data_IF_030253551852
#
_entry.id   IF_030253551852
#
_cell.length_a   1.000
_cell.length_b   1.000
_cell.length_c   1.000
_cell.angle_alpha   90.00
_cell.angle_beta   90.00
_cell.angle_gamma   90.00
#
_symmetry.space_group_name_H-M   'P 1'
#
loop_
_entity.id
_entity.type
_entity.pdbx_description
1 polymer ?
#
# COMPACT_ATOMS: atom_id res chain seq x y z
N UNK A 1 4.50 -5.21 12.46
CA UNK A 1 4.94 -3.93 12.07
C UNK A 1 3.74 -2.98 12.25
N UNK A 2 4.13 -1.29 12.22
CA UNK A 2 3.18 -0.19 12.07
C UNK A 2 3.33 0.39 10.48
N UNK A 3 1.93 0.52 10.21
CA UNK A 3 1.74 0.87 8.91
C UNK A 3 2.53 2.39 8.58
N UNK A 4 2.99 1.75 7.75
CA UNK A 4 3.61 3.31 6.23
C UNK A 4 2.61 4.38 6.63
N UNK A 5 2.88 5.66 7.05
CA UNK A 5 1.99 6.92 6.57
C UNK A 5 2.21 7.16 4.88
N UNK A 6 1.28 8.05 4.76
CA UNK A 6 0.81 8.17 3.32
C UNK A 6 2.05 9.19 2.70
N UNK A 7 2.66 9.90 3.54
CA UNK A 7 4.14 10.16 3.39
C UNK A 7 5.21 9.75 2.96
N UNK A 8 5.25 9.15 3.99
CA UNK A 8 6.25 7.66 3.46
C UNK A 8 6.15 6.63 2.48
N UNK A 9 4.94 6.31 1.70
CA UNK A 9 4.37 6.02 0.79
C UNK A 9 4.68 6.61 -0.22
N UNK A 10 4.11 7.75 -0.29
CA UNK A 10 4.74 8.80 -1.59
C UNK A 10 6.17 9.10 -1.53
N UNK A 11 7.22 9.01 -0.61
CA UNK A 11 8.47 9.08 -0.49
C UNK A 11 9.32 7.81 -0.99
N UNK A 12 8.40 6.85 -0.80
CA UNK A 12 8.62 5.15 -1.25
C UNK A 12 8.70 5.03 -2.72
N UNK A 13 7.66 5.26 -2.95
CA UNK A 13 7.46 5.27 -4.88
C UNK A 13 8.08 5.94 -5.52
N UNK A 14 8.05 7.36 -5.16
CA UNK A 14 9.56 8.40 -5.97
C UNK A 14 10.72 7.60 -6.13
N UNK A 15 11.35 7.09 -5.12
CA UNK A 15 12.55 6.58 -4.20
C UNK A 15 12.68 5.60 -5.51
N UNK A 16 11.73 4.16 -5.79
CA UNK A 16 11.17 3.16 -6.57
C UNK A 16 11.81 3.56 -8.01
N UNK A 17 10.75 5.23 -8.50
CA UNK A 17 10.80 5.18 -9.89
C UNK A 17 12.16 5.79 -10.23
N UNK A 18 12.63 5.97 -9.60
CA UNK A 18 13.85 7.00 -9.79
C UNK A 18 15.40 5.85 -9.27
N UNK A 19 14.88 4.68 -9.04
CA UNK A 19 15.95 3.64 -8.78
C UNK A 19 16.74 3.42 -10.01
N UNK A 20 15.92 3.42 -11.46
CA UNK A 20 16.84 3.44 -12.76
C UNK A 20 17.09 4.55 -13.40
N UNK A 21 16.49 5.55 -12.96
CA UNK A 21 16.67 6.81 -13.87
C UNK A 21 18.41 6.92 -14.71
N UNK A 22 19.10 6.32 -13.56
CA UNK A 22 20.84 6.91 -13.85
C UNK A 22 21.48 6.00 -14.61
N UNK A 23 20.69 4.55 -14.93
CA UNK A 23 21.49 3.32 -15.47
C UNK A 23 21.61 3.23 -16.95
N UNK A 24 22.14 3.80 -17.75
CA UNK A 24 21.90 3.38 -18.72
C UNK A 24 21.99 1.64 -19.44
N UNK A 25 22.89 0.96 -18.69
CA UNK A 25 22.74 -0.51 -18.60
C UNK A 25 21.61 -1.50 -18.39
N UNK A 26 20.27 -0.64 -18.00
CA UNK A 26 19.51 -1.42 -17.07
C UNK A 26 18.80 -2.45 -18.31
N UNK A 27 18.41 -3.46 -18.25
CA UNK A 27 17.74 -4.16 -18.80
C UNK A 27 15.87 -3.60 -18.58
N UNK A 28 15.34 -3.12 -19.18
CA UNK A 28 13.94 -2.24 -19.09
C UNK A 28 13.06 -3.39 -18.87
N UNK A 29 12.91 -4.72 -18.97
CA UNK A 29 11.81 -5.69 -18.70
C UNK A 29 12.20 -6.01 -17.09
N UNK A 30 13.38 -6.36 -16.83
CA UNK A 30 13.93 -6.94 -15.15
C UNK A 30 13.48 -5.31 -14.57
N UNK A 31 13.86 -4.50 -15.04
CA UNK A 31 13.32 -2.91 -14.10
C UNK A 31 12.48 -2.87 -13.90
N UNK A 32 10.94 -2.87 -14.62
CA UNK A 32 9.85 -3.06 -15.07
C UNK A 32 9.08 -3.95 -13.74
N UNK A 33 9.81 -4.94 -13.86
CA UNK A 33 8.66 -6.09 -13.09
C UNK A 33 9.85 -5.65 -11.77
N UNK A 34 10.62 -5.67 -11.12
CA UNK A 34 11.46 -4.47 -9.79
C UNK A 34 10.53 -4.08 -9.67
N UNK A 35 10.08 -2.97 -10.38
CA UNK A 35 9.57 -1.70 -10.13
C UNK A 35 8.06 -2.01 -9.58
N UNK A 36 7.10 -2.92 -10.75
CA UNK A 36 6.01 -3.21 -9.92
C UNK A 36 6.17 -4.24 -8.96
N UNK A 37 6.95 -4.50 -8.54
CA UNK A 37 6.78 -6.10 -7.22
C UNK A 37 7.37 -5.44 -6.20
N UNK A 38 8.30 -4.17 -6.05
CA UNK A 38 8.17 -3.09 -5.01
C UNK A 38 7.35 -2.29 -4.59
N UNK A 39 6.50 -1.36 -5.77
CA UNK A 39 4.89 -0.89 -5.59
C UNK A 39 4.08 -1.88 -5.10
N UNK A 40 4.23 -3.17 -5.09
CA UNK A 40 2.89 -3.79 -4.75
C UNK A 40 3.07 -4.04 -3.40
N UNK A 41 4.36 -4.40 -3.19
CA UNK A 41 5.08 -4.47 -1.57
C UNK A 41 4.73 -3.30 -1.03
N UNK A 42 4.94 -1.74 -1.24
CA UNK A 42 5.13 -0.77 -0.65
C UNK A 42 3.92 -0.38 -0.24
N UNK A 43 2.48 -0.86 -1.00
CA UNK A 43 1.25 -0.77 -1.24
C UNK A 43 0.75 -1.69 0.00
N UNK A 44 1.30 -3.17 -0.04
CA UNK A 44 0.65 -4.02 1.40
C UNK A 44 1.28 -3.60 2.59
N UNK A 45 2.35 -2.70 2.91
CA UNK A 45 2.98 -2.51 4.09
C UNK A 45 2.04 -1.18 4.39
N UNK A 46 1.93 -0.51 3.70
CA UNK A 46 0.59 0.66 4.13
C UNK A 46 -0.76 0.26 4.37
N UNK A 47 -1.31 -0.80 3.47
CA UNK A 47 -2.66 -1.39 3.77
C UNK A 47 -2.03 -2.52 5.05
N UNK A 48 -1.18 -3.18 5.57
CA UNK A 48 -1.21 -4.14 6.17
C UNK A 48 -1.28 -3.10 7.90
N UNK A 49 -1.14 -2.64 8.27
CA UNK A 49 -1.17 -1.51 9.39
C UNK A 49 -2.18 -0.92 9.64
N UNK A 50 -3.32 -1.10 8.87
CA UNK A 50 -4.45 -0.22 8.96
C UNK A 50 -5.12 -0.68 9.64
N UNK A 51 -5.64 -0.11 10.56
CA UNK A 51 -6.83 -0.86 11.31
C UNK A 51 -8.36 -0.31 10.96
N UNK A 52 -9.34 -1.06 10.18
CA UNK A 52 -10.20 -1.11 9.63
C UNK A 52 -11.11 -0.89 11.14
N UNK A 53 -12.30 0.57 11.61
CA UNK A 53 -12.99 0.24 12.79
C UNK A 53 -14.69 0.38 12.12
N UNK A 54 -14.75 -1.32 12.05
CA UNK A 54 -16.06 -1.50 11.47
C UNK A 54 -17.02 -0.73 12.79
N UNK A 55 -17.62 -0.09 12.57
CA UNK A 55 -18.65 0.69 13.62
C UNK A 55 -20.30 0.13 13.08
N UNK A 56 -20.74 -0.49 13.29
CA UNK A 56 -22.11 -1.39 13.42
C UNK A 56 -22.17 -2.00 14.10
N UNK A 57 -23.70 -1.65 15.16
CA UNK A 57 -24.56 -2.21 16.13
C UNK A 57 -25.36 -3.40 15.90
N UNK A 58 -25.20 -4.45 16.02
CA UNK A 58 -26.23 -5.29 15.70
C UNK A 58 -26.65 -5.67 17.10
N UNK A 59 -27.72 -5.15 17.48
CA UNK A 59 -28.60 -5.53 19.21
C UNK A 59 -29.59 -6.88 18.44
N UNK A 60 -29.44 -7.43 17.84
CA UNK A 60 -30.28 -8.44 17.00
C UNK A 60 -29.82 -9.45 16.27
N UNK A 61 -28.70 -9.65 16.73
CA UNK A 61 -28.15 -10.99 15.53
C UNK A 61 -27.85 -11.32 14.09
N UNK A 62 -28.88 -9.93 13.68
CA UNK A 62 -28.98 -10.02 11.88
C UNK A 62 -27.45 -9.72 11.08
N UNK A 63 -27.62 -10.30 9.93
CA UNK A 63 -26.44 -10.03 9.01
C UNK A 63 -26.09 -8.66 8.51
N UNK A 64 -24.62 -7.87 9.35
CA UNK A 64 -24.51 -6.89 9.06
C UNK A 64 -24.09 -6.75 7.80
N UNK A 65 -23.87 -5.73 7.50
CA UNK A 65 -23.32 -5.09 6.03
C UNK A 65 -21.97 -4.11 6.72
N UNK A 66 -21.20 -4.56 7.27
CA UNK A 66 -20.34 -3.50 7.22
C UNK A 66 -19.54 -2.66 6.52
N UNK A 67 -19.83 -1.24 6.80
CA UNK A 67 -19.24 -0.50 5.55
C UNK A 67 -17.99 -0.43 6.21
N UNK A 68 -16.50 -0.80 5.62
CA UNK A 68 -15.13 -0.66 6.14
C UNK A 68 -14.87 1.36 5.73
N UNK A 69 -14.81 1.94 6.30
CA UNK A 69 -13.86 3.46 6.06
C UNK A 69 -12.45 2.73 6.35
N UNK A 70 -11.56 3.58 5.31
CA UNK A 70 -9.97 3.58 5.76
C UNK A 70 -9.89 4.85 6.67
N UNK A 71 -9.39 4.85 7.44
CA UNK A 71 -9.19 6.70 8.30
C UNK A 71 -7.57 6.37 8.20
N UNK A 72 -6.70 7.47 8.42
CA UNK A 72 -6.18 7.81 7.55
C UNK A 72 -5.30 8.61 9.05
#
# INVERSE_FOLDING_TARGET
MAAITKEELAAGLLAIRNQYSDDPNVDIATARENIANQEAQLISDFVIGRTTNVTGTSVSGGTVTGTGTIQE
#
